data_IF_734495425462
#
_entry.id   IF_734495425462
#
_cell.length_a   1.000
_cell.length_b   1.000
_cell.length_c   1.000
_cell.angle_alpha   90.00
_cell.angle_beta   90.00
_cell.angle_gamma   90.00
#
_symmetry.space_group_name_H-M   'P 1'
#
loop_
_entity.id
_entity.type
_entity.pdbx_description
1 polymer ?
#
# COMPACT_ATOMS: atom_id res chain seq x y z
N UNK A 1 14.72 -0.56 19.02
CA UNK A 1 13.97 0.90 18.91
C UNK A 1 13.37 1.06 17.63
N UNK A 2 12.03 1.16 17.79
CA UNK A 2 11.06 1.24 16.40
C UNK A 2 10.89 2.74 16.81
N UNK A 3 11.59 3.67 16.04
CA UNK A 3 11.67 4.89 16.28
C UNK A 3 10.84 5.47 15.25
N UNK A 4 9.56 6.76 15.46
CA UNK A 4 9.16 6.98 14.12
C UNK A 4 9.66 7.94 13.30
N UNK A 5 10.98 8.24 13.66
CA UNK A 5 11.80 9.23 12.94
C UNK A 5 12.16 8.00 11.88
N UNK A 6 12.41 8.61 10.23
CA UNK A 6 13.13 8.01 8.91
C UNK A 6 14.16 8.60 9.27
N UNK A 7 14.98 8.47 8.77
CA UNK A 7 17.18 9.42 8.44
C UNK A 7 16.59 9.64 6.89
N UNK A 8 17.39 10.55 6.37
CA UNK A 8 17.53 10.58 4.86
C UNK A 8 17.98 9.20 4.28
N UNK A 9 17.44 8.66 3.34
CA UNK A 9 17.91 7.48 2.27
C UNK A 9 17.25 6.45 3.11
N UNK A 10 16.48 6.54 4.66
CA UNK A 10 15.47 5.21 4.85
C UNK A 10 14.63 4.85 4.41
N UNK A 11 14.14 3.65 3.98
CA UNK A 11 12.86 2.98 4.00
C UNK A 11 11.92 3.43 4.51
N UNK A 12 10.78 4.25 3.58
CA UNK A 12 9.44 4.76 5.15
C UNK A 12 8.40 4.54 4.31
N UNK A 13 7.98 4.02 3.23
CA UNK A 13 7.02 3.90 2.81
C UNK A 13 6.84 2.57 1.76
N UNK A 14 5.75 1.84 1.90
CA UNK A 14 6.10 0.92 0.59
C UNK A 14 4.41 1.32 0.16
N UNK A 15 4.38 0.95 -1.22
CA UNK A 15 3.12 0.68 -2.16
C UNK A 15 2.96 -0.35 -3.30
N UNK A 16 1.65 -1.10 -2.96
CA UNK A 16 1.31 -2.09 -3.88
C UNK A 16 0.78 -1.65 -5.42
N UNK A 17 0.91 -2.25 -6.07
CA UNK A 17 0.44 -1.42 -7.63
C UNK A 17 -0.20 -3.46 -7.97
N UNK A 18 -1.61 -3.61 -8.14
CA UNK A 18 -1.83 -4.51 -8.57
C UNK A 18 -3.05 -4.75 -9.78
N UNK A 19 -3.39 -5.42 -10.08
CA UNK A 19 -4.90 -5.07 -10.99
C UNK A 19 -5.91 -5.82 -10.47
N UNK A 20 -5.80 -6.43 -9.41
CA UNK A 20 -7.05 -6.87 -8.14
C UNK A 20 -7.10 -6.11 -7.38
N UNK A 21 -7.66 -5.60 -6.76
CA UNK A 21 -7.78 -4.38 -5.11
C UNK A 21 -8.38 -5.70 -4.53
N UNK A 22 -9.41 -6.34 -4.70
CA UNK A 22 -10.54 -7.46 -4.09
C UNK A 22 -9.34 -8.40 -3.47
N UNK A 23 -9.16 -8.88 -4.73
CA UNK A 23 -7.76 -10.33 -4.12
C UNK A 23 -6.26 -10.17 -3.09
N UNK A 24 -6.04 -8.98 -3.78
CA UNK A 24 -5.00 -8.28 -2.96
C UNK A 24 -5.38 -7.92 -1.62
N UNK A 25 -6.41 -7.22 -1.33
CA UNK A 25 -6.81 -7.01 -0.24
C UNK A 25 -7.31 -8.18 0.39
N UNK A 26 -8.17 -9.51 0.28
CA UNK A 26 -8.44 -10.21 0.74
C UNK A 26 -7.37 -11.52 1.20
N UNK A 27 -6.40 -11.14 0.50
CA UNK A 27 -5.27 -11.92 0.72
C UNK A 27 -4.50 -11.27 1.94
N UNK A 28 -4.32 -10.27 1.59
CA UNK A 28 -3.65 -9.73 3.04
C UNK A 28 -3.89 -9.46 4.41
N UNK A 29 -5.88 -9.43 4.37
CA UNK A 29 -6.76 -9.15 5.47
C UNK A 29 -5.94 -10.84 6.13
N UNK A 30 -6.21 -11.76 5.28
CA UNK A 30 -5.86 -13.45 5.74
C UNK A 30 -4.68 -13.28 6.55
N UNK A 31 -3.37 -13.01 5.73
CA UNK A 31 -2.37 -13.00 6.41
C UNK A 31 -1.95 -12.08 7.35
N UNK A 32 -2.09 -10.82 7.78
CA UNK A 32 -1.36 -9.78 8.15
C UNK A 32 -2.88 -9.08 9.18
N UNK A 33 -3.66 -9.66 8.75
CA UNK A 33 -5.01 -8.50 9.41
C UNK A 33 -5.03 -7.05 8.94
N UNK A 34 -4.47 -6.90 7.61
CA UNK A 34 -5.09 -5.32 7.05
C UNK A 34 -6.24 -5.13 6.76
N UNK A 35 -6.46 -3.74 6.45
CA UNK A 35 -7.59 -3.49 6.30
C UNK A 35 -7.28 -2.04 4.70
N UNK A 36 -8.34 -2.14 3.99
CA UNK A 36 -8.08 -1.36 2.99
C UNK A 36 -9.01 -0.05 3.28
N UNK A 37 -8.36 1.44 3.25
CA UNK A 37 -9.03 2.59 3.16
C UNK A 37 -9.51 2.97 1.89
N UNK A 38 -10.40 2.89 0.54
CA UNK A 38 -10.22 3.05 -0.49
C UNK A 38 -10.25 4.53 -0.96
N UNK A 39 -9.50 5.06 -1.87
CA UNK A 39 -8.73 6.19 -2.22
C UNK A 39 -10.43 6.85 -3.22
N UNK A 40 -10.47 8.04 -2.66
CA UNK A 40 -11.59 8.90 -3.97
C UNK A 40 -10.55 9.51 -5.05
N UNK A 41 -11.28 9.64 -6.33
CA UNK A 41 -11.54 10.07 -7.23
C UNK A 41 -10.02 11.72 -7.33
N UNK A 42 -10.11 12.47 -6.42
CA UNK A 42 -9.31 13.06 -6.07
C UNK A 42 -7.65 12.77 -5.57
N UNK A 43 -7.39 11.64 -5.58
CA UNK A 43 -6.09 10.73 -5.31
C UNK A 43 -5.92 10.18 -6.24
N UNK A 44 -6.63 9.75 -7.36
CA UNK A 44 -6.48 8.95 -8.36
C UNK A 44 -6.67 7.42 -8.18
N UNK A 45 -7.94 7.38 -7.26
CA UNK A 45 -8.05 6.06 -6.64
C UNK A 45 -6.95 5.57 -5.87
N UNK A 46 -6.12 5.95 -5.09
CA UNK A 46 -5.08 5.45 -4.23
C UNK A 46 -5.58 5.40 -3.18
N UNK A 47 -5.71 4.12 -2.33
CA UNK A 47 -6.46 3.48 -1.07
C UNK A 47 -5.16 3.34 -0.09
N UNK A 48 -5.23 3.44 1.20
CA UNK A 48 -4.50 3.55 2.23
C UNK A 48 -4.93 1.61 2.92
N UNK A 49 -3.16 0.87 3.18
CA UNK A 49 -3.59 -0.34 3.75
C UNK A 49 -3.51 -0.12 5.38
N UNK A 50 -4.30 -0.76 6.44
CA UNK A 50 -4.23 -0.18 7.66
C UNK A 50 -4.24 -1.20 8.22
N UNK A 51 -3.41 -1.65 9.56
CA UNK A 51 -3.69 -2.56 10.69
C UNK A 51 -3.55 -1.94 11.84
N UNK A 52 -5.04 -2.01 12.27
CA UNK A 52 -5.85 -1.66 13.87
C UNK A 52 -5.73 0.02 13.88
N UNK A 53 -6.06 0.20 12.74
CA UNK A 53 -6.03 1.43 12.14
C UNK A 53 -5.23 2.73 11.80
N UNK A 54 -3.81 1.81 11.67
CA UNK A 54 -3.07 2.50 11.40
C UNK A 54 -2.51 2.27 9.82
N UNK A 55 -1.98 3.31 9.18
CA UNK A 55 -1.34 3.28 7.78
C UNK A 55 -0.09 2.20 7.50
N UNK A 56 0.04 1.10 7.43
CA UNK A 56 1.07 0.22 6.95
C UNK A 56 1.88 0.47 5.23
N UNK A 57 0.77 1.08 4.60
CA UNK A 57 1.47 1.12 3.11
C UNK A 57 0.58 1.62 2.11
N UNK A 58 0.56 1.96 0.76
CA UNK A 58 -0.45 2.29 -0.32
C UNK A 58 -0.75 1.25 -1.14
N UNK A 59 -1.94 1.23 -1.89
CA UNK A 59 -2.33 0.21 -3.00
C UNK A 59 -2.82 1.52 -3.96
N UNK A 60 -2.70 0.98 -4.70
CA UNK A 60 -3.36 1.26 -6.21
C UNK A 60 -3.70 -0.17 -7.68
N UNK A 61 -5.13 0.51 -8.37
CA UNK A 61 -5.11 -0.38 -9.66
C UNK A 61 -3.97 0.34 -10.40
N UNK A 62 -3.68 -0.84 -10.71
CA UNK A 62 -2.60 -0.66 -12.12
C UNK A 62 -2.72 -2.03 -13.21
N UNK A 63 -3.33 -1.61 -14.58
CA UNK A 63 -3.20 -2.74 -15.41
C UNK A 63 -2.22 -3.44 -16.01
N UNK A 64 -2.11 -4.84 -16.10
CA UNK A 64 -1.16 -5.33 -16.45
C UNK A 64 -0.36 -4.95 -17.71
N UNK A 65 -1.22 -4.05 -18.60
CA UNK A 65 -0.63 -3.43 -19.54
C UNK A 65 0.34 -2.75 -18.75
N UNK A 66 0.14 -1.75 -18.31
CA UNK A 66 1.13 -0.77 -17.48
C UNK A 66 2.25 -0.89 -16.93
N UNK A 67 2.19 -2.15 -15.91
CA UNK A 67 3.65 -2.26 -15.37
C UNK A 67 2.80 -4.05 -14.48
N UNK A 68 3.41 -4.75 -14.06
CA UNK A 68 3.36 -6.12 -13.59
C UNK A 68 2.95 -5.65 -12.23
N UNK A 69 2.05 -6.32 -11.68
CA UNK A 69 2.10 -6.53 -10.41
C UNK A 69 3.25 -6.56 -9.58
N UNK A 70 3.53 -5.27 -8.38
CA UNK A 70 5.10 -5.05 -7.54
C UNK A 70 4.23 -4.35 -6.51
N UNK A 71 5.68 -4.45 -5.32
CA UNK A 71 5.74 -3.76 -4.50
C UNK A 71 6.90 -2.34 -4.80
N UNK A 72 6.22 -1.47 -4.72
CA UNK A 72 7.37 -0.42 -4.63
C UNK A 72 7.63 0.16 -3.09
N UNK A 73 8.67 0.50 -2.79
CA UNK A 73 9.62 1.24 -1.21
C UNK A 73 9.85 2.36 -2.12
N UNK A 74 9.09 3.61 -1.21
CA UNK A 74 9.92 4.74 -1.22
C UNK A 74 11.26 4.63 -0.11
N UNK A 75 11.97 6.17 -0.13
CA UNK A 75 12.85 6.72 0.92
C UNK A 75 12.53 8.07 0.68
N UNK A 76 12.59 8.43 2.18
CA UNK A 76 12.97 9.51 2.62
C UNK A 76 14.37 10.67 1.84
#
# INVERSE_FOLDING_TARGET
>A
MISPTFLDGAPDWVDLGTPDLDAATAFYRELFGWDLVPGGPEVGGYGMLTLDGRYVGGVMTVSEEEAPSAWSVSFQ
#
